data_IF_555326487736
#
_entry.id   IF_555326487736
#
_cell.length_a   1.000
_cell.length_b   1.000
_cell.length_c   1.000
_cell.angle_alpha   90.00
_cell.angle_beta   90.00
_cell.angle_gamma   90.00
#
_symmetry.space_group_name_H-M   'P 1'
#
loop_
_entity.id
_entity.type
_entity.pdbx_description
1 polymer ?
#
# COMPACT_ATOMS: atom_id res chain seq x y z
N UNK A 1 -1.79 -18.04 -24.43
CA UNK A 1 -1.66 -18.50 -23.51
C UNK A 1 -0.61 -18.13 -22.07
N UNK A 2 -1.29 -17.72 -21.20
CA UNK A 2 -0.08 -16.90 -20.56
C UNK A 2 -0.78 -17.25 -18.99
N UNK A 3 -0.23 -18.40 -18.42
CA UNK A 3 -0.22 -18.69 -17.66
C UNK A 3 0.02 -17.88 -16.04
N UNK A 4 -1.02 -17.15 -15.30
CA UNK A 4 -0.68 -16.25 -14.15
C UNK A 4 -0.45 -17.36 -13.19
N UNK A 5 1.20 -16.91 -12.93
CA UNK A 5 1.48 -17.44 -11.97
C UNK A 5 1.02 -17.08 -10.04
N UNK A 6 0.36 -18.11 -9.77
CA UNK A 6 -0.41 -17.59 -8.61
C UNK A 6 0.72 -18.15 -7.55
N UNK A 7 1.47 -17.01 -7.54
CA UNK A 7 2.62 -17.03 -6.41
C UNK A 7 1.59 -16.81 -5.14
N UNK A 8 1.12 -17.72 -4.12
CA UNK A 8 0.54 -17.70 -2.73
C UNK A 8 0.74 -16.69 -1.52
N UNK A 9 0.28 -15.92 -2.15
CA UNK A 9 0.66 -14.50 -1.03
C UNK A 9 -0.46 -14.94 -0.12
N UNK A 10 -0.60 -15.49 1.17
CA UNK A 10 -1.77 -15.85 2.16
C UNK A 10 -2.20 -14.27 2.36
N UNK A 11 -1.82 -13.01 2.23
CA UNK A 11 -2.47 -12.08 2.49
C UNK A 11 -2.20 -10.80 1.48
N UNK A 12 -2.02 -10.70 0.00
CA UNK A 12 -2.10 -9.78 -0.67
C UNK A 12 -2.77 -9.90 -1.85
N UNK A 13 -3.36 -8.37 -2.11
CA UNK A 13 -4.49 -7.75 -3.21
C UNK A 13 -3.74 -7.88 -4.59
N UNK A 14 -4.20 -9.37 -5.27
CA UNK A 14 -3.92 -9.15 -6.39
C UNK A 14 -4.77 -8.04 -6.97
N UNK A 15 -4.81 -7.16 -7.86
CA UNK A 15 -5.80 -6.36 -8.49
C UNK A 15 -5.73 -7.40 -9.94
N UNK A 16 -6.39 -7.96 -10.34
CA UNK A 16 -6.07 -8.16 -12.24
C UNK A 16 -7.87 -8.37 -12.44
N UNK A 17 -8.80 -7.47 -13.16
CA UNK A 17 -9.82 -7.50 -13.94
C UNK A 17 -9.74 -6.35 -14.90
N UNK A 18 -8.56 -6.30 -15.88
CA UNK A 18 -8.73 -5.92 -17.36
C UNK A 18 -6.86 -5.83 -17.44
N UNK A 19 -6.81 -6.45 -18.58
CA UNK A 19 -4.93 -6.40 -19.31
C UNK A 19 -3.51 -5.94 -19.30
N UNK A 20 -3.72 -4.72 -18.29
CA UNK A 20 -2.99 -4.23 -17.94
C UNK A 20 -2.74 -3.76 -16.04
N UNK A 21 -3.14 -4.58 -15.81
CA UNK A 21 -2.42 -4.81 -13.70
C UNK A 21 -1.09 -4.03 -13.61
N UNK A 22 -0.57 -3.45 -12.62
CA UNK A 22 0.86 -3.39 -12.38
C UNK A 22 0.82 -4.40 -11.37
N UNK A 23 1.65 -5.51 -11.72
CA UNK A 23 1.98 -6.67 -10.31
C UNK A 23 2.66 -6.05 -9.17
N UNK A 24 1.91 -5.95 -8.11
CA UNK A 24 1.52 -5.09 -6.66
C UNK A 24 1.65 -6.04 -5.96
N UNK A 25 2.39 -6.45 -4.56
CA UNK A 25 2.15 -7.24 -3.96
C UNK A 25 2.39 -6.59 -2.27
N UNK A 26 2.16 -6.58 -1.25
CA UNK A 26 1.82 -6.06 -0.09
C UNK A 26 0.67 -6.86 0.50
N UNK A 27 1.61 -6.33 2.22
CA UNK A 27 -0.03 -6.56 3.34
C UNK A 27 -1.10 -5.79 2.96
N UNK A 28 -1.91 -6.19 3.95
CA UNK A 28 -3.26 -4.94 4.05
C UNK A 28 -2.80 -3.77 4.91
N UNK A 29 -1.91 -4.10 5.63
CA UNK A 29 -1.69 -3.52 7.02
C UNK A 29 -0.68 -2.42 6.06
N UNK A 30 0.55 -2.59 5.58
CA UNK A 30 1.30 -1.93 5.11
C UNK A 30 0.46 -0.94 3.62
N UNK A 31 -0.60 -1.42 3.19
CA UNK A 31 -1.20 -0.37 2.20
C UNK A 31 -1.68 0.29 2.75
N UNK A 32 -2.12 -0.13 4.25
CA UNK A 32 -2.84 1.46 4.73
C UNK A 32 -2.06 2.35 4.68
N UNK A 33 -0.50 1.97 5.37
CA UNK A 33 0.86 2.59 6.30
C UNK A 33 0.63 3.93 4.71
N UNK A 34 0.86 2.93 3.26
CA UNK A 34 0.57 3.88 2.34
C UNK A 34 -0.36 4.60 1.84
N UNK A 35 -1.36 4.32 2.07
CA UNK A 35 -2.30 5.12 1.50
C UNK A 35 -2.59 6.67 2.45
N UNK A 36 -2.21 6.08 4.10
CA UNK A 36 -2.54 7.52 4.58
C UNK A 36 -0.81 8.07 4.78
N UNK A 37 0.05 8.15 3.69
CA UNK A 37 1.62 8.44 3.61
C UNK A 37 2.43 7.94 5.22
N UNK A 38 2.38 7.67 5.45
CA UNK A 38 2.87 7.08 6.99
C UNK A 38 4.49 6.71 6.24
N UNK A 39 4.20 5.55 5.07
CA UNK A 39 5.53 5.20 4.61
C UNK A 39 5.37 5.55 3.29
N UNK A 40 6.68 5.71 2.72
CA UNK A 40 6.34 5.45 1.34
C UNK A 40 6.41 4.03 0.84
N UNK A 41 6.22 4.07 -0.48
CA UNK A 41 6.60 2.55 -1.37
C UNK A 41 7.97 2.09 -0.74
N UNK A 42 9.01 3.46 -1.63
CA UNK A 42 10.41 3.01 -1.41
C UNK A 42 10.42 2.21 -0.58
N UNK A 43 9.94 3.34 1.09
CA UNK A 43 10.35 2.85 2.39
C UNK A 43 9.79 1.38 2.83
N UNK A 44 8.93 0.67 2.04
CA UNK A 44 8.36 -0.38 2.45
C UNK A 44 9.33 -1.75 1.68
N UNK A 45 9.69 -1.08 0.08
CA UNK A 45 10.37 -2.27 -0.62
C UNK A 45 11.73 -2.40 -0.14
N UNK A 46 12.69 -1.61 0.70
CA UNK A 46 13.74 -1.62 1.18
C UNK A 46 13.85 -2.38 2.24
N UNK A 47 12.30 -2.67 3.17
CA UNK A 47 12.76 -3.26 4.08
C UNK A 47 12.12 -4.63 3.72
N UNK A 48 11.48 -5.03 2.31
CA UNK A 48 11.47 -6.08 2.01
C UNK A 48 9.41 -6.36 2.17
N UNK A 49 9.34 -5.73 2.84
CA UNK A 49 7.82 -5.79 2.91
C UNK A 49 6.35 -5.10 1.61
N UNK A 50 7.15 -5.21 0.59
CA UNK A 50 6.37 -4.52 -0.37
C UNK A 50 7.16 -5.27 -1.80
N UNK A 51 6.38 -5.95 -3.06
CA UNK A 51 7.17 -6.00 -3.86
C UNK A 51 6.36 -5.32 -5.19
N UNK A 52 7.46 -4.83 -5.91
CA UNK A 52 7.20 -4.16 -6.92
C UNK A 52 8.24 -3.57 -7.45
N UNK A 53 8.12 -3.86 -8.78
CA UNK A 53 9.59 -3.02 -10.12
C UNK A 53 9.27 -1.76 -9.77
N UNK A 54 11.25 -1.58 -10.01
CA UNK A 54 11.41 -0.35 -9.46
C UNK A 54 11.00 0.74 -10.42
N UNK A 55 10.78 0.46 -11.79
CA UNK A 55 10.04 1.44 -12.80
C UNK A 55 9.05 1.78 -12.64
N UNK A 56 7.95 1.32 -11.30
CA UNK A 56 6.85 1.99 -11.04
C UNK A 56 6.74 2.83 -9.76
N UNK A 57 7.86 2.86 -9.06
CA UNK A 57 7.68 3.45 -7.63
C UNK A 57 7.80 5.21 -8.11
N UNK A 58 8.19 5.66 -8.86
CA UNK A 58 7.73 6.97 -9.26
C UNK A 58 6.35 7.25 -9.64
N UNK A 59 5.41 6.31 -10.02
CA UNK A 59 4.16 6.53 -10.12
C UNK A 59 3.49 6.39 -8.82
N UNK A 60 4.22 5.68 -8.11
CA UNK A 60 3.34 4.92 -6.80
C UNK A 60 3.48 6.17 -5.84
N UNK A 61 4.84 6.85 -5.68
CA UNK A 61 5.21 7.45 -4.80
C UNK A 61 4.18 9.00 -5.33
N UNK A 62 3.94 9.03 -6.81
CA UNK A 62 3.10 10.22 -7.04
C UNK A 62 1.23 9.92 -6.95
N UNK A 63 0.98 9.00 -6.44
CA UNK A 63 -0.30 8.49 -5.92
C UNK A 63 -0.38 7.98 -4.41
N UNK A 64 0.34 7.94 -3.67
CA UNK A 64 0.36 8.06 -2.44
C UNK A 64 1.91 8.57 -2.07
N UNK A 65 1.37 10.12 -1.75
CA UNK A 65 2.44 10.98 -1.53
C UNK A 65 3.06 10.61 0.23
N UNK A 66 4.29 10.87 0.46
CA UNK A 66 4.47 10.61 1.88
C UNK A 66 4.12 11.56 2.37
N UNK A 67 3.47 11.59 3.93
CA UNK A 67 2.95 13.19 4.53
C UNK A 67 3.32 12.50 6.00
N UNK A 68 3.27 13.19 7.05
CA UNK A 68 2.99 13.16 8.64
C UNK A 68 1.35 13.14 8.73
N UNK A 69 0.83 12.14 8.70
CA UNK A 69 -0.87 12.35 8.76
C UNK A 69 -1.18 12.69 9.97
N UNK A 70 -1.58 13.84 10.37
CA UNK A 70 -2.30 14.14 11.46
C UNK A 70 -3.06 13.77 11.98
N UNK A 71 -3.10 13.08 12.90
CA UNK A 71 -4.03 12.31 13.50
C UNK A 71 -4.84 13.29 14.40
N UNK A 72 -6.00 13.88 14.47
CA UNK A 72 -6.68 15.21 15.00
C UNK A 72 -8.09 14.41 15.99
N UNK A 73 -7.96 13.20 16.33
CA UNK A 73 -8.78 12.96 17.66
C UNK A 73 -8.76 12.31 18.83
N UNK A 74 -9.04 12.51 20.03
CA UNK A 74 -10.04 13.06 20.27
C UNK A 74 -10.70 13.93 20.98
N UNK A 75 -11.11 14.89 20.24
CA UNK A 75 -12.09 15.84 21.24
C UNK A 75 -13.31 14.81 21.35
N UNK A 76 -13.60 13.97 22.16
CA UNK A 76 -14.68 12.79 22.92
C UNK A 76 -14.09 12.72 24.27
N UNK A 77 -14.14 14.04 24.95
CA UNK A 77 -14.80 14.76 26.14
C UNK A 77 -15.76 13.97 26.47
N UNK A 78 -16.28 12.98 26.68
CA UNK A 78 -17.34 12.81 27.52
C UNK A 78 -17.63 12.43 28.51
N UNK A 79 -17.96 14.45 29.61
CA UNK A 79 -17.96 14.43 30.46
C UNK A 79 -19.47 14.47 30.89
N UNK A 80 -20.52 13.66 30.71
CA UNK A 80 -21.80 13.46 30.78
C UNK A 80 -22.69 13.74 29.05
N UNK A 81 -23.37 12.70 28.99
CA UNK A 81 -24.49 12.72 28.68
C UNK A 81 -25.79 11.59 28.86
#
# INVERSE_FOLDING_TARGET
>A
VGEATLLNLKRGVVVSKGGGGIPFGISEEHLTQLLFGYRSIEDLRIAGEARVAARWIPLIDALFLKSDPYMWWPDRFYPGA
#
